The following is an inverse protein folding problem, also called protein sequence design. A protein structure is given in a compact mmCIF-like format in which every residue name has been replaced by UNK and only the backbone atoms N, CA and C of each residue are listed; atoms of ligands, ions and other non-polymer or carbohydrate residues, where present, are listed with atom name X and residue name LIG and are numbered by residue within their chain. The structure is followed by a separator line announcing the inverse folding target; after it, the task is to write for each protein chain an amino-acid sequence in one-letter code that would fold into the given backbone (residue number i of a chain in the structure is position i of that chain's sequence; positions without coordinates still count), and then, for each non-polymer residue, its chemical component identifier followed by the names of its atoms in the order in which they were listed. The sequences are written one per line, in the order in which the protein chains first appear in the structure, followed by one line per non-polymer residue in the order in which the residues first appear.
data_IF_311825628516
#
_entry.id   IF_311825628516
#
_cell.length_a   1.000
_cell.length_b   1.000
_cell.length_c   1.000
_cell.angle_alpha   90.00
_cell.angle_beta   90.00
_cell.angle_gamma   90.00
#
_symmetry.space_group_name_H-M   'P 1'
#
loop_
_entity.id
_entity.type
_entity.pdbx_description
1 polymer ?
#
# COMPACT_ATOMS: atom_id res chain seq x y z
N UNK A 1 -18.76 57.88 -24.38
CA UNK A 1 -18.70 59.13 -23.61
C UNK A 1 -19.80 59.71 -23.04
N UNK A 2 -20.11 59.89 -22.19
CA UNK A 2 -21.10 60.97 -20.47
C UNK A 2 -22.09 59.62 -20.53
N UNK A 3 -22.77 59.80 -19.35
CA UNK A 3 -22.64 60.50 -18.37
C UNK A 3 -23.58 59.40 -17.34
N UNK A 4 -23.32 59.05 -15.78
CA UNK A 4 -24.26 59.05 -14.21
C UNK A 4 -22.79 59.13 -13.77
N UNK A 5 -22.56 60.49 -12.79
CA UNK A 5 -23.45 61.25 -11.68
C UNK A 5 -23.42 59.89 -10.16
N UNK A 6 -22.38 60.08 -9.02
CA UNK A 6 -22.39 59.87 -8.40
C UNK A 6 -23.21 59.84 -7.28
N UNK A 7 -23.39 58.68 -6.01
CA UNK A 7 -23.30 59.01 -4.74
C UNK A 7 -22.35 58.10 -3.80
N UNK A 8 -21.88 58.72 -3.08
CA UNK A 8 -20.86 58.03 -1.54
C UNK A 8 -21.54 58.43 -0.93
N UNK A 9 -21.69 57.56 0.24
CA UNK A 9 -22.66 58.00 1.35
C UNK A 9 -21.14 57.26 2.40
N UNK A 10 -20.23 57.94 3.03
CA UNK A 10 -19.33 57.93 3.78
C UNK A 10 -20.37 57.89 5.20
N UNK A 11 -19.68 57.04 6.42
CA UNK A 11 -19.71 57.37 7.97
C UNK A 11 -20.01 55.99 8.74
N UNK A 12 -18.80 55.97 10.06
CA UNK A 12 -18.40 56.72 10.56
C UNK A 12 -17.00 55.84 11.34
N UNK A 13 -16.04 56.06 11.42
CA UNK A 13 -15.05 55.58 12.67
C UNK A 13 -15.47 55.73 13.73
N UNK A 14 -15.74 54.40 14.46
CA UNK A 14 -15.34 55.24 16.28
C UNK A 14 -14.03 53.80 16.94
N UNK A 15 -12.72 54.64 16.68
CA UNK A 15 -11.70 54.48 17.23
C UNK A 15 -12.23 54.78 18.71
N UNK A 16 -12.02 53.29 19.54
CA UNK A 16 -11.20 53.65 21.05
C UNK A 16 -9.79 52.87 21.33
N UNK A 17 -9.05 53.69 21.67
CA UNK A 17 -7.57 53.16 22.09
C UNK A 17 -7.78 52.89 23.81
N UNK A 18 -7.16 51.97 23.94
CA UNK A 18 -6.54 51.77 24.83
C UNK A 18 -5.11 51.26 24.83
N UNK A 19 -4.37 51.92 25.49
CA UNK A 19 -2.37 51.52 25.07
C UNK A 19 -2.34 50.76 26.94
N UNK A 20 -2.55 49.75 26.77
CA UNK A 20 -1.65 49.03 27.84
C UNK A 20 -0.52 47.90 27.55
N UNK A 21 0.77 48.40 27.72
CA UNK A 21 1.98 47.90 27.49
C UNK A 21 2.50 47.07 28.02
N UNK A 22 3.20 46.22 27.06
CA UNK A 22 4.17 45.38 26.74
C UNK A 22 3.93 43.97 28.17
N UNK A 23 4.33 42.58 27.18
CA UNK A 23 5.00 41.55 27.63
C UNK A 23 5.30 40.74 26.61
N UNK A 24 6.21 40.35 26.16
CA UNK A 24 6.77 39.63 25.04
C UNK A 24 6.53 38.19 25.81
N UNK A 25 5.46 37.29 24.98
CA UNK A 25 5.39 36.09 25.15
C UNK A 25 5.52 35.44 24.08
N UNK A 26 6.08 34.23 23.96
CA UNK A 26 6.68 33.52 22.67
C UNK A 26 5.65 32.95 22.05
N UNK A 27 5.64 33.16 20.86
CA UNK A 27 4.76 32.43 19.93
C UNK A 27 4.43 30.85 20.35
N UNK A 28 3.46 30.83 20.62
CA UNK A 28 2.71 29.19 21.11
C UNK A 28 3.31 27.89 20.16
N UNK A 29 4.17 27.34 21.14
CA UNK A 29 4.97 26.71 20.42
C UNK A 29 3.87 25.42 19.89
N UNK A 30 3.54 25.13 18.79
CA UNK A 30 3.17 24.09 18.04
C UNK A 30 3.13 23.12 19.19
N UNK A 31 2.33 22.11 19.96
CA UNK A 31 2.63 21.24 20.74
C UNK A 31 2.71 19.86 20.02
N UNK A 32 3.98 19.37 19.23
CA UNK A 32 4.73 18.24 19.26
C UNK A 32 3.42 17.05 20.03
N UNK A 33 2.55 16.86 19.68
CA UNK A 33 1.76 16.30 20.45
C UNK A 33 2.78 14.65 20.11
N UNK A 34 3.34 14.69 21.42
CA UNK A 34 4.27 13.40 21.92
C UNK A 34 3.52 11.86 21.40
N UNK A 35 4.26 11.55 21.04
CA UNK A 35 4.04 10.00 19.86
C UNK A 35 3.77 9.19 20.97
N UNK A 36 2.15 8.76 20.86
CA UNK A 36 1.60 7.48 21.11
C UNK A 36 3.29 6.67 21.35
N UNK A 37 3.99 6.27 22.65
CA UNK A 37 4.84 5.73 22.91
C UNK A 37 4.18 3.97 21.90
N UNK A 38 5.24 3.92 20.84
CA UNK A 38 4.91 2.68 20.08
C UNK A 38 5.59 1.17 21.53
N UNK A 39 4.46 0.42 21.96
CA UNK A 39 4.09 -0.20 22.90
C UNK A 39 4.99 -1.46 22.41
N UNK A 40 4.49 -1.88 20.73
CA UNK A 40 4.87 -3.18 20.41
C UNK A 40 5.63 -2.84 19.07
N UNK A 41 6.76 -3.42 18.69
CA UNK A 41 7.03 -3.49 17.01
C UNK A 41 5.99 -3.83 16.38
N UNK A 42 5.94 -2.81 15.35
CA UNK A 42 5.32 -2.78 14.07
C UNK A 42 5.24 -4.03 13.31
N UNK A 43 3.79 -4.60 13.08
CA UNK A 43 3.50 -6.00 12.48
C UNK A 43 2.56 -5.89 11.15
N UNK A 44 3.09 -6.50 10.23
CA UNK A 44 1.87 -6.16 8.97
C UNK A 44 1.07 -7.34 9.10
N UNK A 45 1.12 -8.52 9.71
CA UNK A 45 0.22 -9.32 10.27
C UNK A 45 -1.17 -9.40 10.72
N UNK A 46 -0.75 -8.15 11.46
CA UNK A 46 -1.97 -7.65 12.84
C UNK A 46 -2.68 -6.42 11.58
N UNK A 47 -2.15 -6.20 10.68
CA UNK A 47 -3.16 -5.07 9.67
C UNK A 47 -4.23 -6.05 9.10
N UNK A 48 -5.55 -5.11 8.91
CA UNK A 48 -6.46 -5.18 8.89
C UNK A 48 -7.34 -4.33 7.43
N UNK A 49 -7.77 -4.81 6.54
CA UNK A 49 -8.58 -3.92 5.83
C UNK A 49 -9.68 -3.23 6.51
N UNK A 50 -9.80 -1.62 5.86
CA UNK A 50 -10.67 -0.47 6.36
C UNK A 50 -9.96 0.11 7.93
N UNK A 51 -8.74 -0.45 7.64
CA UNK A 51 -7.77 0.46 9.16
C UNK A 51 -7.64 2.04 8.08
N UNK A 52 -7.41 3.52 9.01
CA UNK A 52 -7.11 4.09 8.44
C UNK A 52 -5.45 4.46 8.07
N UNK A 53 -5.11 5.08 7.22
CA UNK A 53 -3.75 4.62 6.68
C UNK A 53 -2.45 5.49 7.54
N UNK A 54 -3.35 6.54 7.79
CA UNK A 54 -1.98 7.47 9.03
C UNK A 54 -2.30 7.08 10.34
N UNK A 55 -3.12 6.57 10.64
CA UNK A 55 -3.01 5.55 11.84
C UNK A 55 -2.08 4.24 11.68
N UNK A 56 -1.89 3.35 10.26
CA UNK A 56 -0.91 2.84 10.19
C UNK A 56 0.59 3.40 10.40
N UNK A 57 0.78 4.67 9.47
CA UNK A 57 1.44 4.78 9.23
C UNK A 57 2.36 5.26 11.11
N UNK A 58 1.56 5.83 11.72
CA UNK A 58 1.52 7.08 12.63
C UNK A 58 2.60 5.37 13.61
N UNK A 59 1.58 4.37 13.69
CA UNK A 59 2.04 3.02 14.18
C UNK A 59 2.78 2.27 14.18
N UNK A 60 3.45 2.47 12.74
CA UNK A 60 5.06 2.24 12.27
C UNK A 60 5.95 3.29 12.80
N UNK A 61 5.68 4.46 13.39
CA UNK A 61 6.88 5.44 13.12
C UNK A 61 7.13 6.03 11.48
N UNK A 62 6.47 5.61 10.48
CA UNK A 62 6.81 6.12 9.45
C UNK A 62 5.88 7.30 8.91
N UNK A 63 6.19 8.00 8.05
CA UNK A 63 5.64 8.96 7.38
C UNK A 63 5.07 8.79 5.83
N UNK A 64 4.25 9.44 5.09
CA UNK A 64 3.88 9.61 3.59
C UNK A 64 5.19 9.69 3.09
N UNK A 65 6.18 10.80 3.79
CA UNK A 65 7.48 11.41 2.78
C UNK A 65 8.09 10.06 2.87
N UNK A 66 8.68 9.34 3.21
CA UNK A 66 9.66 7.76 3.28
C UNK A 66 8.52 7.15 2.26
N UNK A 67 7.68 7.26 1.52
CA UNK A 67 7.29 6.05 0.88
C UNK A 67 7.79 6.99 -0.66
N UNK A 68 7.80 5.71 -1.49
CA UNK A 68 7.95 5.71 -3.19
C UNK A 68 6.04 5.68 -2.94
N UNK A 69 5.55 7.49 -3.80
CA UNK A 69 4.14 7.62 -4.06
C UNK A 69 3.90 7.25 -5.72
N UNK A 70 3.22 6.49 -6.46
CA UNK A 70 2.84 6.73 -7.68
C UNK A 70 1.50 7.46 -7.77
N UNK A 71 1.56 8.50 -8.46
CA UNK A 71 -0.01 9.17 -8.63
C UNK A 71 -1.08 8.59 -9.31
N UNK A 72 -0.80 7.77 -10.02
CA UNK A 72 -1.29 6.53 -10.28
C UNK A 72 -2.57 5.54 -9.73
N UNK A 73 -3.66 5.73 -9.64
CA UNK A 73 -4.84 5.58 -8.93
C UNK A 73 -5.09 4.28 -9.27
N UNK A 74 -5.24 2.82 -8.89
CA UNK A 74 -6.12 1.78 -9.28
C UNK A 74 -7.16 2.01 -10.32
N UNK A 75 -7.49 0.99 -10.93
CA UNK A 75 -8.53 0.91 -11.52
C UNK A 75 -9.96 0.79 -10.58
N UNK A 76 -9.64 0.66 -9.40
CA UNK A 76 -11.03 0.28 -8.06
C UNK A 76 -10.38 1.42 -6.79
N UNK A 77 -9.78 2.53 -7.69
CA UNK A 77 -9.74 4.15 -6.87
C UNK A 77 -8.85 4.24 -5.74
N UNK A 78 -8.08 3.09 -5.72
CA UNK A 78 -6.84 3.12 -4.66
C UNK A 78 -5.40 3.94 -5.32
N UNK A 79 -4.95 4.49 -4.21
CA UNK A 79 -3.37 5.12 -4.16
C UNK A 79 -2.95 3.80 -3.46
N UNK A 80 -1.08 4.34 -3.94
CA UNK A 80 -0.27 3.41 -3.36
C UNK A 80 0.86 4.11 -2.67
N UNK A 81 1.33 3.69 -1.39
CA UNK A 81 2.07 4.05 -0.47
C UNK A 81 3.57 2.75 -1.25
N UNK A 82 4.63 3.31 -0.98
CA UNK A 82 5.74 1.80 -1.69
C UNK A 82 6.50 2.24 -0.22
N UNK A 83 6.88 1.50 0.66
CA UNK A 83 8.06 1.22 1.77
C UNK A 83 9.25 0.23 1.80
N UNK A 84 10.14 0.40 1.28
CA UNK A 84 11.31 -0.26 1.64
C UNK A 84 11.85 -0.21 3.14
N UNK A 85 11.22 0.63 3.60
CA UNK A 85 12.07 0.34 5.38
C UNK A 85 11.93 0.01 6.29
N UNK A 86 12.76 -0.84 7.23
CA UNK A 86 12.80 -1.09 8.24
C UNK A 86 11.18 -1.85 9.06
N UNK A 87 11.10 -0.20 9.15
CA UNK A 87 9.72 -0.07 9.89
C UNK A 87 8.85 -0.47 9.93
N UNK A 88 8.14 -0.53 8.69
CA UNK A 88 7.21 -1.78 7.56
C UNK A 88 7.48 -2.73 7.37
N UNK A 89 8.91 -3.07 7.10
CA UNK A 89 9.11 -4.80 6.55
C UNK A 89 8.92 -5.71 7.55
N UNK A 90 7.82 -5.64 8.78
CA UNK A 90 8.44 -6.52 9.72
C UNK A 90 6.43 -7.41 9.64
N UNK A 91 6.79 -8.77 9.74
CA UNK A 91 5.67 -9.92 9.72
C UNK A 91 6.05 -10.57 10.52
N UNK A 92 5.11 -10.61 11.60
CA UNK A 92 4.80 -11.37 13.09
C UNK A 92 6.24 -12.06 13.65
N UNK A 93 7.30 -10.83 13.74
CA UNK A 93 8.49 -10.79 14.49
C UNK A 93 9.75 -11.23 13.55
N UNK A 94 8.88 -11.40 11.91
CA UNK A 94 10.18 -11.76 11.30
C UNK A 94 10.52 -10.73 10.57
N UNK A 95 12.31 -10.17 10.07
CA UNK A 95 12.27 -8.76 9.43
C UNK A 95 12.45 -9.50 7.74
N UNK A 96 11.83 -8.04 6.89
CA UNK A 96 11.69 -8.69 5.49
C UNK A 96 12.71 -7.77 4.80
N UNK A 97 13.56 -6.87 5.43
CA UNK A 97 14.54 -6.09 4.71
C UNK A 97 15.41 -6.62 3.81
N UNK A 98 15.18 -6.74 2.46
CA UNK A 98 16.59 -7.13 2.02
C UNK A 98 16.77 -6.67 0.68
N UNK A 99 17.62 -7.04 -0.29
CA UNK A 99 17.95 -6.19 -1.89
C UNK A 99 18.68 -7.50 -2.48
N UNK A 100 18.20 -7.60 -3.84
CA UNK A 100 19.35 -8.05 -4.78
C UNK A 100 19.61 -7.27 -5.35
N UNK A 101 20.27 -7.34 -6.64
CA UNK A 101 21.14 -6.75 -7.46
C UNK A 101 19.91 -5.47 -8.51
N UNK A 102 19.01 -5.88 -8.64
CA UNK A 102 18.14 -4.98 -8.93
C UNK A 102 16.98 -4.64 -8.19
N UNK A 103 16.20 -4.84 -7.37
CA UNK A 103 15.64 -4.86 -6.45
C UNK A 103 15.88 -4.79 -4.93
N UNK A 104 15.00 -3.76 -4.40
CA UNK A 104 14.61 -3.85 -2.73
C UNK A 104 13.68 -4.40 -2.50
N UNK A 105 13.52 -5.12 -1.01
CA UNK A 105 12.13 -5.45 -0.67
C UNK A 105 10.96 -4.27 -0.34
N UNK A 106 9.60 -5.05 -0.34
CA UNK A 106 9.21 -3.77 0.13
C UNK A 106 7.42 -4.18 0.29
N UNK A 107 7.08 -3.20 1.21
CA UNK A 107 5.82 -3.40 1.20
C UNK A 107 4.90 -1.80 0.89
N UNK A 108 4.21 -2.56 0.03
CA UNK A 108 2.74 -1.24 -0.73
C UNK A 108 1.54 -1.66 0.26
N UNK A 109 1.10 -0.14 0.60
CA UNK A 109 0.04 0.28 1.34
C UNK A 109 -0.57 0.79 -0.07
N UNK A 110 -2.35 0.12 -0.27
CA UNK A 110 -3.35 0.24 -1.18
C UNK A 110 -4.35 1.05 -0.57
N UNK A 111 -4.68 2.15 -0.50
CA UNK A 111 -5.88 2.59 0.30
C UNK A 111 -6.34 3.35 -0.24
N UNK A 112 -7.59 3.72 -0.18
CA UNK A 112 -8.94 4.64 -1.39
C UNK A 112 -8.47 5.75 -1.30
N UNK A 113 -8.96 6.58 -2.82
CA UNK A 113 -8.83 7.59 -2.43
C UNK A 113 -10.53 7.75 -3.45
N UNK A 114 -11.52 8.60 -2.74
CA UNK A 114 -12.85 8.67 -3.31
C UNK A 114 -12.73 9.89 -3.98
N UNK A 115 -12.98 10.40 -4.81
CA UNK A 115 -12.84 11.53 -5.92
C UNK A 115 -13.90 12.10 -5.30
N UNK A 116 -14.17 13.87 -5.14
CA UNK A 116 -15.22 13.96 -4.86
C UNK A 116 -16.42 14.64 -5.63
N UNK A 117 -16.07 14.51 -7.23
CA UNK A 117 -16.38 14.80 -7.82
C UNK A 117 -17.34 13.68 -8.47
N UNK A 118 -16.76 12.66 -8.57
CA UNK A 118 -17.43 11.31 -9.03
C UNK A 118 -17.50 10.12 -8.46
N UNK A 119 -17.04 10.34 -6.83
CA UNK A 119 -17.54 9.20 -5.72
C UNK A 119 -16.50 8.19 -6.08
N UNK A 120 -16.61 6.76 -5.20
CA UNK A 120 -15.68 6.15 -5.48
C UNK A 120 -16.01 5.23 -6.83
N UNK A 121 -15.29 4.65 -6.78
CA UNK A 121 -15.13 3.90 -8.52
C UNK A 121 -15.59 2.11 -7.99
N UNK A 122 -15.12 1.90 -7.03
CA UNK A 122 -15.40 0.71 -6.20
C UNK A 122 -16.24 0.53 -4.91
N UNK A 123 -15.97 -0.19 -4.21
CA UNK A 123 -16.03 -0.40 -2.62
C UNK A 123 -15.00 0.11 -1.78
N UNK A 124 -13.89 1.25 -2.38
CA UNK A 124 -13.04 1.75 -1.81
C UNK A 124 -13.51 3.12 -0.79
N UNK A 125 -12.93 3.43 0.28
CA UNK A 125 -13.32 4.69 1.49
C UNK A 125 -11.75 5.14 1.35
N UNK A 126 -12.31 6.51 1.64
CA UNK A 126 -10.96 7.44 1.98
C UNK A 126 -10.44 7.48 3.07
N UNK A 127 -9.03 7.20 2.58
CA UNK A 127 -7.73 6.77 4.02
C UNK A 127 -8.05 5.43 4.47
N UNK A 128 -9.09 4.73 3.39
CA UNK A 128 -9.35 2.51 4.21
C UNK A 128 -8.13 1.94 3.70
N UNK A 129 -7.17 1.37 4.27
CA UNK A 129 -6.58 0.51 3.54
C UNK A 129 -7.15 -1.04 2.97
N UNK A 130 -7.20 -1.04 1.83
CA UNK A 130 -8.08 -1.62 0.71
C UNK A 130 -7.57 -3.08 0.75
N UNK A 131 -5.94 -3.41 0.57
CA UNK A 131 -5.15 -4.18 0.69
C UNK A 131 -3.39 -4.00 1.04
N UNK A 132 -2.61 -4.78 1.39
CA UNK A 132 -1.82 -4.52 1.65
C UNK A 132 -0.44 -5.73 0.58
N UNK A 133 0.82 -5.05 0.50
CA UNK A 133 1.64 -6.32 -0.91
C UNK A 133 2.62 -6.45 -0.26
N UNK A 134 3.35 -7.49 -0.10
CA UNK A 134 4.70 -7.77 -0.25
C UNK A 134 5.57 -8.12 -1.52
N UNK A 135 6.40 -7.10 -1.85
CA UNK A 135 7.32 -7.40 -2.96
C UNK A 135 8.80 -7.85 -2.35
N UNK A 136 9.07 -9.52 -2.01
CA UNK A 136 10.11 -10.44 -2.24
C UNK A 136 10.87 -10.59 -2.93
N UNK A 137 12.11 -10.26 -3.15
CA UNK A 137 13.05 -10.44 -4.50
C UNK A 137 14.47 -10.94 -3.79
N UNK A 138 14.64 -11.47 -2.41
CA UNK A 138 15.79 -12.10 -1.55
C UNK A 138 15.15 -13.51 -1.29
N UNK A 139 15.83 -14.35 -1.67
CA UNK A 139 15.37 -15.88 -1.21
C UNK A 139 15.53 -16.27 0.29
N UNK A 140 16.00 -15.31 1.44
CA UNK A 140 16.35 -16.13 2.54
C UNK A 140 14.76 -15.19 3.45
N UNK A 141 14.38 -14.24 3.16
CA UNK A 141 13.36 -12.91 3.54
C UNK A 141 12.35 -13.35 2.72
N UNK A 142 12.35 -14.51 1.31
CA UNK A 142 10.64 -15.37 1.13
C UNK A 142 10.60 -16.37 2.15
N UNK A 143 11.64 -17.49 1.86
CA UNK A 143 11.53 -18.26 2.85
C UNK A 143 11.04 -18.22 4.49
N UNK A 144 12.27 -17.52 5.29
CA UNK A 144 10.83 -16.99 6.20
C UNK A 144 9.73 -16.59 6.39
N UNK A 145 9.33 -15.82 5.36
CA UNK A 145 7.94 -15.48 4.87
C UNK A 145 6.81 -16.87 4.90
N UNK A 146 7.26 -17.60 3.99
CA UNK A 146 6.59 -19.06 4.03
C UNK A 146 6.30 -19.49 4.96
N UNK A 147 7.88 -19.83 5.87
CA UNK A 147 7.67 -20.71 7.01
C UNK A 147 6.60 -19.99 8.20
N UNK A 148 6.69 -18.73 8.08
CA UNK A 148 6.11 -17.65 9.13
C UNK A 148 4.75 -18.23 8.55
N UNK A 149 3.81 -17.91 7.52
CA UNK A 149 2.52 -18.45 6.73
C UNK A 149 2.38 -19.44 7.00
N UNK A 150 3.49 -20.08 6.87
CA UNK A 150 2.87 -21.98 7.18
C UNK A 150 2.99 -22.52 9.05
N UNK A 151 2.70 -21.40 9.21
CA UNK A 151 3.31 -21.44 10.98
C UNK A 151 2.00 -21.23 11.76
N UNK A 152 1.57 -20.09 11.02
CA UNK A 152 0.69 -19.13 11.90
C UNK A 152 -0.65 -18.97 11.31
N UNK A 153 -0.71 -19.80 9.66
CA UNK A 153 -2.24 -19.81 9.25
C UNK A 153 -2.34 -20.96 8.76
N UNK A 154 -1.50 -22.09 8.95
CA UNK A 154 -1.67 -23.40 9.12
C UNK A 154 -1.27 -24.02 7.55
N UNK A 155 -1.86 -25.10 7.10
CA UNK A 155 -2.02 -25.00 5.71
C UNK A 155 -2.84 -24.49 4.91
N UNK A 156 -2.60 -23.80 3.08
CA UNK A 156 -3.03 -23.25 2.97
C UNK A 156 -4.81 -23.76 2.20
N UNK A 157 -5.00 -23.29 2.49
CA UNK A 157 -6.49 -23.75 1.31
C UNK A 157 -6.47 -24.34 -0.02
N UNK A 158 -5.27 -23.69 -0.45
CA UNK A 158 -4.72 -24.22 -2.06
C UNK A 158 -3.65 -23.27 -1.89
N UNK A 159 -3.20 -24.86 -3.04
CA UNK A 159 -1.64 -25.00 -3.53
C UNK A 159 -1.75 -24.93 -4.65
N UNK A 160 -0.69 -24.54 -5.66
CA UNK A 160 -0.19 -24.90 -7.30
C UNK A 160 0.76 -24.68 -7.57
N UNK A 161 1.35 -25.39 -8.66
CA UNK A 161 3.18 -25.57 -9.48
C UNK A 161 2.54 -25.20 -10.59
N UNK A 162 2.67 -24.16 -11.02
CA UNK A 162 2.72 -24.19 -12.76
C UNK A 162 3.95 -23.80 -13.28
N UNK A 163 4.35 -24.65 -14.28
CA UNK A 163 5.85 -24.86 -15.23
C UNK A 163 5.74 -24.34 -16.72
N UNK A 164 6.27 -24.01 -17.14
CA UNK A 164 6.33 -23.76 -18.89
C UNK A 164 7.41 -22.46 -19.48
N UNK A 165 7.15 -21.97 -20.35
CA UNK A 165 8.01 -21.36 -21.04
C UNK A 165 7.65 -19.57 -20.81
N UNK A 166 8.22 -18.77 -20.74
CA UNK A 166 7.81 -17.39 -20.46
C UNK A 166 7.86 -16.62 -21.91
N UNK A 167 6.54 -16.55 -21.96
CA UNK A 167 6.27 -15.50 -23.62
C UNK A 167 6.71 -13.77 -23.50
N UNK A 168 6.76 -13.55 -24.37
CA UNK A 168 7.04 -12.28 -24.72
C UNK A 168 6.47 -11.63 -25.99
N UNK A 169 6.17 -10.22 -26.22
CA UNK A 169 5.57 -9.83 -27.05
C UNK A 169 5.96 -9.03 -28.12
N UNK A 170 6.11 -9.26 -29.12
CA UNK A 170 6.56 -8.99 -30.32
C UNK A 170 5.68 -8.72 -31.50
N UNK A 171 5.41 -6.85 -31.42
CA UNK A 171 4.38 -6.51 -32.34
C UNK A 171 3.30 -6.51 -31.71
N UNK A 172 2.39 -7.45 -32.37
CA UNK A 172 1.33 -8.04 -31.91
C UNK A 172 1.04 -9.34 -31.73
N UNK A 173 2.21 -10.21 -31.87
CA UNK A 173 2.63 -11.71 -31.35
C UNK A 173 2.69 -12.07 -30.30
N UNK A 174 2.28 -13.00 -29.82
CA UNK A 174 2.90 -13.58 -28.56
C UNK A 174 3.87 -15.11 -28.90
N UNK A 175 4.96 -14.40 -28.45
CA UNK A 175 6.12 -15.49 -28.76
C UNK A 175 6.69 -16.33 -27.64
N UNK A 176 6.46 -17.73 -27.46
CA UNK A 176 7.28 -18.33 -26.07
C UNK A 176 8.80 -17.84 -26.54
N UNK A 177 9.43 -17.87 -25.99
CA UNK A 177 10.63 -17.97 -25.29
C UNK A 177 11.38 -19.68 -24.87
N UNK A 178 12.73 -19.55 -24.99
CA UNK A 178 12.93 -20.98 -24.53
C UNK A 178 13.32 -20.89 -23.15
N UNK A 179 12.86 -20.21 -22.31
CA UNK A 179 13.10 -19.40 -20.59
C UNK A 179 12.00 -19.88 -20.03
N UNK A 180 12.87 -20.79 -18.86
CA UNK A 180 11.74 -22.14 -18.56
C UNK A 180 11.11 -21.33 -17.17
N UNK A 181 9.83 -20.73 -16.89
CA UNK A 181 9.31 -20.55 -15.64
C UNK A 181 8.39 -21.22 -14.91
N UNK A 182 8.76 -21.32 -13.13
CA UNK A 182 7.76 -21.59 -12.61
C UNK A 182 7.39 -20.53 -11.79
N UNK A 183 6.05 -21.22 -11.64
CA UNK A 183 4.82 -20.02 -10.51
C UNK A 183 4.38 -20.88 -9.22
N UNK A 184 4.67 -20.62 -8.26
CA UNK A 184 3.65 -21.29 -6.67
C UNK A 184 3.04 -20.33 -6.44
N UNK A 185 1.89 -20.93 -5.91
CA UNK A 185 0.86 -20.17 -5.67
C UNK A 185 0.34 -20.94 -4.23
N UNK A 186 0.09 -20.01 -3.20
CA UNK A 186 -0.90 -20.47 -2.07
C UNK A 186 -1.46 -19.80 -1.39
N UNK A 187 -2.62 -19.81 -1.34
CA UNK A 187 -3.62 -19.20 -0.51
C UNK A 187 -4.51 -19.99 0.57
N UNK A 188 -4.04 -18.38 1.45
CA UNK A 188 -5.09 -19.03 2.96
C UNK A 188 -6.12 -17.84 3.21
N UNK A 189 -6.91 -18.20 4.04
CA UNK A 189 -7.88 -17.69 4.44
C UNK A 189 -7.83 -17.32 5.87
N UNK A 190 -7.50 -16.68 6.61
CA UNK A 190 -7.93 -16.32 8.05
C UNK A 190 -8.98 -15.35 8.60
N UNK A 191 -9.96 -15.47 9.29
CA UNK A 191 -11.50 -14.90 9.38
C UNK A 191 -11.85 -14.24 7.85
N UNK A 192 -11.80 -13.09 7.93
CA UNK A 192 -12.10 -12.35 6.74
C UNK A 192 -10.75 -11.79 5.55
N UNK A 193 -9.32 -11.95 6.17
CA UNK A 193 -8.41 -11.88 5.34
C UNK A 193 -8.19 -12.82 4.24
N UNK A 194 -7.85 -12.68 3.21
CA UNK A 194 -7.36 -13.72 2.21
C UNK A 194 -5.36 -13.50 2.11
N UNK A 195 -4.85 -14.20 2.11
CA UNK A 195 -3.60 -14.43 1.86
C UNK A 195 -3.43 -14.79 0.55
N UNK A 196 -3.13 -14.35 -0.60
CA UNK A 196 -2.58 -14.86 -2.11
C UNK A 196 -0.88 -14.53 -1.92
N UNK A 197 -0.54 -15.58 -2.22
CA UNK A 197 1.34 -15.71 -2.08
C UNK A 197 1.37 -16.30 -3.75
N UNK A 198 2.57 -15.61 -4.66
CA UNK A 198 2.99 -15.94 -5.66
C UNK A 198 4.72 -15.89 -6.06
N UNK A 199 4.88 -16.87 -5.82
CA UNK A 199 6.66 -16.90 -6.02
C UNK A 199 6.54 -17.56 -7.86
N UNK A 200 7.65 -16.33 -8.25
CA UNK A 200 8.08 -16.66 -10.03
C UNK A 200 9.28 -16.85 -9.64
N UNK A 201 9.80 -17.62 -10.24
CA UNK A 201 10.91 -18.21 -11.04
C UNK A 201 11.23 -18.57 -12.13
N UNK A 202 12.47 -17.82 -13.27
CA UNK A 202 13.05 -18.08 -14.32
C UNK A 202 14.26 -18.55 -14.00
N UNK A 203 14.38 -19.60 -14.95
CA UNK A 203 15.50 -20.41 -14.57
C UNK A 203 17.00 -19.56 -15.04
N UNK A 204 16.64 -18.59 -16.33
CA UNK A 204 18.33 -18.25 -16.86
C UNK A 204 17.83 -16.46 -16.79
N UNK A 205 17.34 -16.37 -15.74
CA UNK A 205 17.04 -14.99 -14.96
C UNK A 205 16.91 -14.75 -13.37
N UNK A 206 17.63 -15.29 -12.99
CA UNK A 206 17.44 -15.15 -11.61
C UNK A 206 17.46 -14.03 -11.01
N UNK A 207 17.84 -12.38 -11.40
CA UNK A 207 17.49 -11.41 -10.94
C UNK A 207 15.88 -10.78 -11.39
N UNK A 208 15.54 -11.35 -11.92
CA UNK A 208 13.91 -11.44 -11.73
C UNK A 208 13.24 -12.06 -11.54
N UNK A 209 13.62 -12.67 -10.32
CA UNK A 209 12.81 -13.40 -9.50
C UNK A 209 12.30 -12.63 -8.43
N UNK A 210 11.00 -12.87 -8.22
CA UNK A 210 9.96 -12.42 -7.27
C UNK A 210 9.20 -12.92 -6.44
N UNK A 211 8.62 -12.89 -5.32
CA UNK A 211 7.80 -13.35 -4.47
C UNK A 211 6.53 -12.40 -4.14
N UNK A 212 5.38 -12.33 -4.37
CA UNK A 212 4.37 -11.71 -4.47
C UNK A 212 3.77 -12.01 -3.02
N UNK A 213 3.01 -11.08 -1.88
CA UNK A 213 1.96 -11.67 -1.03
C UNK A 213 0.92 -10.18 -1.06
N UNK A 214 -0.21 -11.04 -1.22
CA UNK A 214 -1.20 -9.80 -1.26
C UNK A 214 -1.96 -10.40 -0.21
N UNK A 215 -2.91 -8.92 0.80
CA UNK A 215 -3.72 -9.46 1.79
C UNK A 215 -5.00 -8.19 1.82
N UNK A 216 -6.13 -9.16 1.51
CA UNK A 216 -7.17 -8.22 1.63
C UNK A 216 -8.45 -9.08 1.88
N UNK A 217 -9.77 -8.19 1.68
CA UNK A 217 -10.70 -9.64 1.61
C UNK A 217 -12.17 -9.30 0.53
N UNK A 218 -11.63 -8.42 -0.19
CA UNK A 218 -12.74 -7.48 -1.21
C UNK A 218 -12.69 -9.04 -2.22
N UNK A 219 -14.11 -9.03 -3.52
CA UNK A 219 -13.91 -9.39 -4.45
C UNK A 219 -13.21 -8.73 -5.70
N UNK A 220 -13.08 -7.14 -5.45
CA UNK A 220 -12.44 -6.33 -6.30
C UNK A 220 -10.90 -6.34 -6.55
N UNK A 221 -10.38 -6.54 -5.33
CA UNK A 221 -8.82 -6.99 -5.50
C UNK A 221 -8.79 -8.04 -6.36
N UNK A 222 -9.26 -9.41 -5.38
CA UNK A 222 -9.47 -10.41 -6.52
C UNK A 222 -9.33 -10.26 -8.13
N UNK A 223 -10.59 -9.68 -8.24
CA UNK A 223 -10.78 -9.30 -9.55
C UNK A 223 -9.63 -8.84 -10.55
N UNK A 224 -9.06 -7.41 -9.85
CA UNK A 224 -8.11 -6.76 -10.18
C UNK A 224 -6.82 -7.73 -10.35
N UNK A 225 -6.24 -8.34 -9.32
CA UNK A 225 -5.42 -8.89 -9.38
C UNK A 225 -5.15 -10.21 -10.84
N UNK A 226 -6.62 -10.68 -10.94
CA UNK A 226 -6.63 -11.60 -12.47
C UNK A 226 -6.75 -11.28 -13.09
N UNK A 227 -6.74 -9.59 -13.48
CA UNK A 227 -7.25 -8.79 -14.88
C UNK A 227 -5.38 -8.24 -14.67
N UNK A 228 -4.50 -8.23 -14.07
CA UNK A 228 -3.32 -7.88 -13.58
C UNK A 228 -2.88 -9.24 -13.80
N UNK A 229 -3.38 -10.82 -14.14
CA UNK A 229 -2.00 -11.84 -14.72
C UNK A 229 -1.72 -12.55 -13.80
N UNK A 230 -2.50 -12.70 -12.56
CA UNK A 230 -2.30 -13.47 -11.31
C UNK A 230 -3.11 -14.92 -11.40
N UNK A 231 -3.06 -16.11 -11.14
CA UNK A 231 -3.38 -17.20 -11.51
C UNK A 231 -3.71 -17.39 -10.74
N UNK A 232 -4.96 -18.75 -10.70
CA UNK A 232 -5.72 -19.36 -9.42
C UNK A 232 -6.49 -18.61 -8.48
N UNK A 233 -6.89 -17.49 -9.03
CA UNK A 233 -7.62 -16.19 -7.96
C UNK A 233 -9.02 -16.49 -8.07
N UNK A 234 -9.42 -17.51 -9.00
CA UNK A 234 -11.03 -18.63 -9.29
C UNK A 234 -10.94 -19.59 -7.89
N UNK A 235 -10.24 -19.87 -7.28
CA UNK A 235 -9.92 -20.46 -6.22
C UNK A 235 -10.60 -19.83 -5.22
N UNK A 236 -10.72 -18.99 -5.14
CA UNK A 236 -10.75 -17.93 -3.66
C UNK A 236 -12.39 -17.70 -3.44
N UNK A 237 -13.02 -18.81 -2.35
CA UNK A 237 -14.53 -18.32 -2.37
C UNK A 237 -14.91 -17.25 -1.07
N UNK A 238 -15.03 -16.31 -1.88
CA UNK A 238 -15.61 -14.52 -1.37
C UNK A 238 -16.90 -14.89 -1.07
#
# INVERSE_FOLDING_TARGET
MKKLKYVLIPVICLSLASCGRQKNKESESLVETAGSTQTEPFNLAKLKAGQNINDILKSAGATEKEAVRTNEVTLIGNEKLAFSSKELLHFNGIDLEGRNNKNTNKVILHFGKVDHEIGPLANEKEDELGMYQLDIYTEQERTALLENLNKTLHKPSFDSIHEGFESEVKGNEIIQTHNKFRQEVAIWKDKDMLYYYCETKIDNRPDEYRCNLFVFKNKEWKDLLKGSGYPDLDKISL
#
